data_IF_624872138102
#
_entry.id   IF_624872138102
#
_cell.length_a   1.000
_cell.length_b   1.000
_cell.length_c   1.000
_cell.angle_alpha   90.00
_cell.angle_beta   90.00
_cell.angle_gamma   90.00
#
_symmetry.space_group_name_H-M   'P 1'
#
loop_
_entity.id
_entity.type
_entity.pdbx_description
1 polymer ?
#
# COMPACT_ATOMS: atom_id res chain seq x y z
N UNK A 1 -29.75 -22.49 -10.34
CA UNK A 1 -29.52 -22.24 -9.34
C UNK A 1 -30.18 -22.38 -7.74
N UNK A 2 -31.39 -22.31 -7.59
CA UNK A 2 -32.19 -22.25 -6.33
C UNK A 2 -32.43 -24.18 -6.39
N UNK A 3 -32.53 -24.76 -7.98
CA UNK A 3 -32.70 -26.03 -7.35
C UNK A 3 -31.62 -27.41 -7.53
N UNK A 4 -30.01 -26.69 -7.88
CA UNK A 4 -29.05 -27.24 -7.52
C UNK A 4 -28.74 -26.76 -5.78
N UNK A 5 -28.70 -25.97 -5.57
CA UNK A 5 -28.59 -25.80 -4.03
C UNK A 5 -29.80 -26.50 -3.32
N UNK A 6 -30.80 -26.79 -3.55
CA UNK A 6 -31.49 -27.56 -3.03
C UNK A 6 -31.06 -29.10 -3.21
N UNK A 7 -30.83 -29.70 -4.16
CA UNK A 7 -29.87 -30.88 -4.78
C UNK A 7 -28.50 -31.32 -3.86
N UNK A 8 -27.98 -29.97 -3.55
CA UNK A 8 -26.94 -29.61 -2.68
C UNK A 8 -27.17 -30.41 -1.36
N UNK A 9 -28.44 -29.80 -0.70
CA UNK A 9 -28.66 -29.60 0.76
C UNK A 9 -29.25 -31.23 0.47
N UNK A 10 -29.88 -31.62 -0.55
CA UNK A 10 -30.17 -33.43 -0.10
C UNK A 10 -28.97 -34.16 -0.20
N UNK A 11 -28.11 -34.42 -1.09
CA UNK A 11 -27.02 -34.68 -1.05
C UNK A 11 -25.90 -34.93 0.49
N UNK A 12 -25.92 -33.67 0.37
CA UNK A 12 -24.89 -33.04 1.90
C UNK A 12 -25.68 -33.86 2.93
N UNK A 13 -26.97 -33.99 2.92
CA UNK A 13 -28.17 -34.79 4.13
C UNK A 13 -27.51 -36.03 3.71
N UNK A 14 -27.88 -36.68 2.75
CA UNK A 14 -27.50 -38.27 2.64
C UNK A 14 -25.74 -38.37 3.28
N UNK A 15 -24.89 -37.77 2.40
CA UNK A 15 -23.90 -38.09 3.23
C UNK A 15 -23.24 -37.86 4.60
N UNK A 16 -23.78 -36.72 5.33
CA UNK A 16 -23.65 -36.57 6.70
C UNK A 16 -24.18 -37.89 7.46
N UNK A 17 -25.65 -38.49 7.12
CA UNK A 17 -26.19 -40.24 7.67
C UNK A 17 -24.71 -41.06 7.50
N UNK A 18 -24.58 -41.06 5.86
CA UNK A 18 -23.41 -42.07 6.02
C UNK A 18 -21.81 -41.99 6.67
N UNK A 19 -21.42 -40.76 7.00
CA UNK A 19 -20.25 -40.02 7.47
C UNK A 19 -20.62 -40.05 8.90
N UNK A 20 -21.34 -39.47 9.37
CA UNK A 20 -21.50 -39.39 10.82
C UNK A 20 -20.81 -38.20 10.98
N UNK A 21 -20.19 -37.31 9.74
CA UNK A 21 -19.63 -35.92 9.42
C UNK A 21 -20.08 -35.42 8.54
N UNK A 22 -19.86 -34.10 8.61
CA UNK A 22 -20.33 -32.86 7.61
C UNK A 22 -19.55 -33.44 6.27
N UNK A 23 -19.99 -33.25 5.29
CA UNK A 23 -18.80 -33.54 4.23
C UNK A 23 -17.99 -32.64 3.36
N UNK A 24 -17.09 -32.76 3.08
CA UNK A 24 -16.18 -32.10 2.26
C UNK A 24 -16.08 -31.62 1.32
N UNK A 25 -16.19 -30.33 0.56
CA UNK A 25 -16.40 -30.21 -0.60
C UNK A 25 -16.14 -30.84 -1.94
N UNK A 26 -14.82 -31.61 -1.96
CA UNK A 26 -14.61 -32.53 -2.43
C UNK A 26 -15.29 -33.70 -2.58
N UNK A 27 -15.91 -34.69 -1.54
CA UNK A 27 -17.16 -35.91 -0.93
C UNK A 27 -17.94 -35.03 -2.03
N UNK A 28 -18.64 -34.02 -2.12
CA UNK A 28 -19.86 -33.36 -2.13
C UNK A 28 -19.48 -32.90 -3.96
N UNK A 29 -18.13 -32.62 -4.33
CA UNK A 29 -18.31 -32.72 -6.03
C UNK A 29 -18.18 -33.86 -6.21
N UNK A 30 -17.68 -34.89 -5.87
CA UNK A 30 -18.05 -36.61 -6.75
C UNK A 30 -19.28 -36.83 -6.72
N UNK A 31 -19.94 -36.37 -5.72
CA UNK A 31 -21.21 -37.16 -5.77
C UNK A 31 -22.29 -36.25 -6.37
N UNK A 32 -22.19 -35.14 -6.87
CA UNK A 32 -22.87 -34.05 -7.49
C UNK A 32 -22.18 -34.21 -9.14
N UNK A 33 -21.01 -35.06 -9.55
CA UNK A 33 -20.66 -34.81 -10.55
C UNK A 33 -20.12 -33.52 -10.98
N UNK A 34 -19.93 -32.45 -10.43
CA UNK A 34 -19.20 -30.94 -10.55
C UNK A 34 -18.20 -31.15 -10.23
N UNK A 35 -17.48 -30.24 -10.72
CA UNK A 35 -16.02 -29.61 -10.21
C UNK A 35 -16.04 -28.98 -8.57
N UNK A 36 -15.23 -29.28 -7.77
CA UNK A 36 -15.09 -28.39 -6.57
C UNK A 36 -15.34 -26.93 -6.43
N UNK A 37 -14.81 -26.08 -7.53
CA UNK A 37 -14.63 -24.64 -7.54
C UNK A 37 -16.23 -24.22 -7.72
N UNK A 38 -17.30 -25.23 -8.36
CA UNK A 38 -18.63 -24.46 -8.59
C UNK A 38 -19.17 -25.07 -6.80
N UNK A 39 -18.58 -25.92 -6.60
CA UNK A 39 -19.42 -26.32 -5.17
C UNK A 39 -19.31 -25.23 -4.44
N UNK A 40 -17.57 -24.99 -4.20
CA UNK A 40 -17.84 -24.01 -2.97
C UNK A 40 -18.20 -22.31 -3.19
N UNK A 41 -18.40 -22.48 -5.00
CA UNK A 41 -19.42 -21.00 -4.91
C UNK A 41 -20.71 -21.76 -4.81
N UNK A 42 -20.98 -21.90 -4.94
CA UNK A 42 -22.82 -22.36 -4.32
C UNK A 42 -22.82 -22.21 -2.99
N UNK A 43 -22.11 -23.09 -2.06
CA UNK A 43 -21.86 -22.83 -1.07
C UNK A 43 -21.91 -21.26 -0.25
N UNK A 44 -20.80 -20.09 -1.22
CA UNK A 44 -20.69 -18.96 -0.71
C UNK A 44 -22.02 -18.54 -1.21
N UNK A 45 -22.98 -18.65 -2.32
CA UNK A 45 -23.93 -17.89 -2.57
C UNK A 45 -25.32 -18.78 -1.61
N UNK A 46 -25.13 -19.52 -1.19
CA UNK A 46 -26.33 -20.32 -0.39
C UNK A 46 -26.26 -19.64 0.99
N UNK A 47 -25.25 -18.85 1.41
CA UNK A 47 -25.52 -18.53 2.65
C UNK A 47 -26.50 -17.30 2.70
N UNK A 48 -27.06 -16.79 4.03
CA UNK A 48 -28.23 -16.29 4.07
C UNK A 48 -27.24 -14.66 4.46
N UNK A 49 -27.71 -13.93 4.04
CA UNK A 49 -27.36 -12.13 4.69
C UNK A 49 -27.51 -12.25 6.65
N UNK A 50 -26.47 -12.04 7.02
CA UNK A 50 -26.44 -11.27 8.01
C UNK A 50 -27.22 -10.04 8.16
N UNK A 51 -27.91 -9.83 9.32
CA UNK A 51 -28.48 -8.44 9.60
C UNK A 51 -27.27 -7.37 10.41
N UNK A 52 -27.25 -6.49 9.28
CA UNK A 52 -25.97 -5.16 10.71
C UNK A 52 -26.44 -4.78 11.72
N UNK A 53 -28.10 -4.88 12.04
CA UNK A 53 -28.30 -4.63 13.41
C UNK A 53 -28.01 -6.10 14.50
N UNK A 54 -27.52 -6.86 13.66
CA UNK A 54 -27.21 -8.40 15.18
C UNK A 54 -26.32 -8.03 15.80
N UNK A 55 -26.66 -7.51 17.27
CA UNK A 55 -25.70 -7.29 18.31
C UNK A 55 -24.71 -7.75 18.20
N UNK A 56 -23.53 -7.36 18.58
CA UNK A 56 -21.98 -8.19 19.01
C UNK A 56 -21.62 -7.80 20.26
N UNK A 57 -21.00 -8.98 21.06
CA UNK A 57 -20.83 -9.09 22.39
C UNK A 57 -21.78 -8.81 23.45
N UNK A 58 -21.17 -8.77 24.56
CA UNK A 58 -22.44 -8.38 25.77
C UNK A 58 -23.09 -6.83 25.97
N UNK A 59 -21.87 -5.85 25.29
CA UNK A 59 -22.50 -4.18 25.39
C UNK A 59 -23.57 -4.28 24.82
N UNK A 60 -24.74 -3.89 24.65
CA UNK A 60 -26.44 -3.42 24.16
C UNK A 60 -26.15 -2.36 23.18
N UNK A 61 -25.09 -1.97 22.73
CA UNK A 61 -24.94 -0.66 22.00
C UNK A 61 -24.08 -1.20 20.43
N UNK A 62 -23.28 -2.58 21.05
CA UNK A 62 -22.52 -2.75 19.59
C UNK A 62 -22.94 -3.52 18.78
N UNK A 63 -23.21 -3.05 17.41
CA UNK A 63 -23.68 -3.94 16.14
C UNK A 63 -22.70 -3.99 15.25
N UNK A 64 -23.50 -5.32 14.37
CA UNK A 64 -22.23 -6.17 13.17
C UNK A 64 -21.85 -4.97 12.35
N UNK A 65 -22.91 -4.25 12.01
CA UNK A 65 -22.45 -2.94 11.09
C UNK A 65 -21.50 -1.86 11.39
N UNK A 66 -21.45 -1.28 12.91
CA UNK A 66 -20.47 -1.12 13.52
C UNK A 66 -18.93 -0.98 13.04
N UNK A 67 -19.05 -2.68 12.72
CA UNK A 67 -17.37 -3.21 12.45
C UNK A 67 -16.88 -3.13 10.68
N UNK A 68 -18.00 -2.63 10.12
CA UNK A 68 -17.65 -2.61 8.41
C UNK A 68 -17.19 -1.27 8.21
N UNK A 69 -16.06 -1.25 7.57
CA UNK A 69 -15.10 -0.43 7.29
C UNK A 69 -15.40 -0.26 6.04
N UNK A 70 -15.91 0.88 5.45
CA UNK A 70 -16.13 1.61 4.19
C UNK A 70 -14.93 1.85 3.49
N UNK A 71 -14.65 0.46 2.54
CA UNK A 71 -13.48 0.66 1.59
C UNK A 71 -13.43 1.54 0.45
N UNK A 72 -14.25 2.11 0.23
CA UNK A 72 -15.15 3.06 -0.47
C UNK A 72 -14.37 4.57 -0.31
N UNK A 73 -14.60 4.95 0.54
CA UNK A 73 -14.30 6.10 1.24
C UNK A 73 -12.82 6.54 1.62
N UNK A 74 -11.97 7.14 0.32
CA UNK A 74 -10.64 8.07 0.91
C UNK A 74 -10.14 7.95 1.83
N UNK A 75 -9.53 7.56 2.81
CA UNK A 75 -8.64 8.43 3.65
C UNK A 75 -8.70 10.00 3.34
N UNK A 76 -8.62 10.53 4.88
CA UNK A 76 -8.43 11.94 4.84
C UNK A 76 -7.28 12.84 4.00
N UNK A 77 -6.12 12.29 4.53
CA UNK A 77 -4.86 12.14 4.04
C UNK A 77 -4.83 12.26 2.49
N UNK A 78 -5.78 11.04 2.09
CA UNK A 78 -5.21 10.51 0.71
C UNK A 78 -6.11 11.88 -0.07
N UNK A 79 -7.23 12.09 0.07
CA UNK A 79 -8.37 13.21 -0.68
C UNK A 79 -7.19 14.80 -0.60
N UNK A 80 -6.26 15.07 0.61
CA UNK A 80 -5.53 16.43 0.52
C UNK A 80 -4.54 15.89 -0.24
N UNK A 81 -4.47 14.84 -0.46
CA UNK A 81 -3.07 14.55 -1.76
C UNK A 81 -3.30 14.52 -3.17
N UNK A 82 -4.31 14.13 -3.32
CA UNK A 82 -5.28 14.22 -4.26
C UNK A 82 -5.69 15.62 -5.22
N UNK A 83 -6.61 16.54 -4.11
CA UNK A 83 -6.26 18.02 -3.78
C UNK A 83 -5.30 18.75 -4.42
N UNK A 84 -4.05 18.26 -3.62
CA UNK A 84 -2.98 19.13 -4.06
C UNK A 84 -2.37 19.01 -5.17
N UNK A 85 -2.37 17.14 -6.08
CA UNK A 85 -1.72 17.07 -7.08
C UNK A 85 -2.56 17.93 -7.96
N UNK A 86 -3.77 17.79 -8.35
CA UNK A 86 -4.96 19.00 -8.79
C UNK A 86 -4.63 20.14 -9.05
N UNK A 87 -4.30 21.00 -7.77
CA UNK A 87 -3.74 22.27 -7.94
C UNK A 87 -2.38 22.38 -8.60
N UNK A 88 -1.85 21.49 -8.60
CA UNK A 88 -0.41 21.42 -8.70
C UNK A 88 -0.63 21.44 -10.63
N UNK A 89 -0.85 20.40 -11.02
CA UNK A 89 -1.24 20.11 -11.90
C UNK A 89 -2.13 21.10 -13.07
N UNK A 90 -3.18 22.23 -12.09
CA UNK A 90 -3.41 23.38 -12.86
C UNK A 90 -2.57 24.46 -12.88
N UNK A 91 -1.84 24.43 -11.82
CA UNK A 91 -0.95 25.62 -12.02
C UNK A 91 0.42 25.26 -13.05
N UNK A 92 0.42 24.10 -13.60
CA UNK A 92 1.63 23.44 -14.30
C UNK A 92 1.11 23.71 -16.00
N UNK A 93 -0.49 23.32 -16.08
CA UNK A 93 -1.04 23.49 -17.25
C UNK A 93 -1.13 25.18 -17.47
N UNK A 94 -1.15 26.10 -16.67
CA UNK A 94 -1.07 27.70 -17.04
C UNK A 94 0.09 28.03 -17.69
N UNK A 95 1.66 27.24 -17.94
CA UNK A 95 2.15 27.66 -18.29
C UNK A 95 2.39 26.98 -19.36
N UNK A 96 0.87 26.43 -20.56
CA UNK A 96 1.18 25.94 -21.60
C UNK A 96 0.22 27.25 -22.30
N UNK A 97 0.17 26.80 -23.78
CA UNK A 97 -0.91 27.50 -24.44
C UNK A 97 -2.48 27.28 -23.80
N UNK A 98 -3.36 27.97 -23.85
CA UNK A 98 -4.76 27.61 -23.91
C UNK A 98 -5.21 26.58 -24.75
N UNK A 99 -4.73 26.21 -25.57
CA UNK A 99 -4.85 25.23 -26.70
C UNK A 99 -4.23 23.83 -26.55
N UNK A 100 -3.04 24.03 -25.86
CA UNK A 100 -2.21 23.19 -25.64
C UNK A 100 -2.40 22.42 -24.12
N UNK A 101 -3.27 23.54 -23.19
CA UNK A 101 -3.94 23.01 -22.04
C UNK A 101 -5.13 22.07 -22.14
N UNK A 102 -6.02 22.71 -22.95
CA UNK A 102 -7.77 22.43 -23.54
C UNK A 102 -7.45 21.07 -23.76
N UNK A 103 -6.42 20.65 -25.04
CA UNK A 103 -6.20 19.54 -25.59
C UNK A 103 -5.84 18.19 -24.44
N UNK A 104 -4.81 18.61 -23.70
CA UNK A 104 -4.28 18.13 -22.18
C UNK A 104 -5.70 17.74 -21.65
N UNK A 105 -6.61 18.71 -21.07
CA UNK A 105 -7.73 18.78 -19.95
C UNK A 105 -8.75 17.92 -20.41
N UNK A 106 -9.11 17.58 -22.23
CA UNK A 106 -10.12 16.83 -22.60
C UNK A 106 -9.54 15.61 -22.91
N UNK A 107 -7.90 15.66 -23.10
CA UNK A 107 -7.48 13.96 -23.13
C UNK A 107 -7.77 12.87 -21.80
N UNK A 108 -7.53 13.72 -20.99
CA UNK A 108 -6.95 12.91 -19.93
C UNK A 108 -8.18 13.49 -18.54
N UNK A 109 -8.75 14.25 -19.22
CA UNK A 109 -10.22 14.18 -18.11
C UNK A 109 -9.88 14.76 -16.74
N UNK A 110 -8.90 15.75 -16.92
CA UNK A 110 -8.16 16.17 -15.44
C UNK A 110 -9.34 17.59 -14.73
N UNK A 111 -10.48 17.42 -15.25
CA UNK A 111 -11.58 18.45 -15.16
C UNK A 111 -12.78 17.99 -14.62
N UNK A 112 -13.03 16.43 -14.29
CA UNK A 112 -13.99 15.48 -13.87
C UNK A 112 -14.77 15.58 -15.27
N UNK A 113 -14.14 16.02 -16.72
CA UNK A 113 -14.43 15.34 -17.69
C UNK A 113 -14.32 13.87 -18.06
N UNK A 114 -15.04 12.99 -18.98
CA UNK A 114 -14.26 12.12 -19.86
C UNK A 114 -12.98 12.05 -20.25
N UNK A 115 -12.52 11.33 -20.42
CA UNK A 115 -11.26 11.09 -21.26
C UNK A 115 -11.95 10.61 -22.72
N UNK A 116 -11.46 11.97 -23.52
CA UNK A 116 -11.53 11.76 -24.90
C UNK A 116 -10.26 10.72 -25.30
N UNK A 117 -10.66 10.53 -26.64
CA UNK A 117 -9.58 9.66 -27.64
C UNK A 117 -9.09 11.05 -28.52
N UNK A 118 -7.60 10.66 -29.31
CA UNK A 118 -7.36 11.54 -30.26
C UNK A 118 -7.85 12.20 -31.06
N UNK A 119 -9.12 11.28 -31.80
CA UNK A 119 -10.09 11.38 -32.86
C UNK A 119 -11.51 12.07 -32.40
N UNK A 120 -11.95 12.19 -31.16
CA UNK A 120 -13.11 12.92 -30.84
C UNK A 120 -12.28 14.20 -30.31
N UNK A 121 -11.13 14.59 -29.72
CA UNK A 121 -10.18 15.63 -29.51
C UNK A 121 -10.37 16.16 -30.91
N UNK A 122 -10.06 15.64 -32.29
CA UNK A 122 -9.88 16.05 -33.36
C UNK A 122 -10.82 17.17 -33.99
N UNK A 123 -12.02 16.04 -33.81
CA UNK A 123 -13.45 16.14 -34.39
C UNK A 123 -13.24 17.56 -33.26
N UNK A 124 -13.54 17.87 -32.05
CA UNK A 124 -13.83 19.49 -31.67
C UNK A 124 -12.80 20.24 -31.61
N UNK A 125 -11.56 20.16 -32.03
CA UNK A 125 -10.47 20.99 -32.18
C UNK A 125 -10.66 21.41 -34.18
N UNK A 126 -11.53 20.70 -34.51
CA UNK A 126 -11.99 20.85 -36.55
C UNK A 126 -10.03 20.56 -37.11
N UNK A 127 -9.70 19.36 -36.16
CA UNK A 127 -8.04 19.21 -36.45
C UNK A 127 -7.72 17.56 -36.83
N UNK A 128 -7.07 17.33 -37.77
CA UNK A 128 -6.55 16.11 -37.76
C UNK A 128 -6.36 14.86 -36.58
N UNK A 129 -6.67 14.02 -36.46
CA UNK A 129 -5.70 12.82 -35.11
C UNK A 129 -4.48 13.09 -34.83
N UNK A 130 -3.59 13.04 -36.00
CA UNK A 130 -1.89 13.24 -36.03
C UNK A 130 -1.88 14.50 -35.76
N UNK A 131 -2.63 15.56 -35.53
CA UNK A 131 -1.88 17.16 -35.44
C UNK A 131 -2.61 17.12 -33.89
N UNK A 132 -3.17 16.53 -33.28
CA UNK A 132 -3.75 16.47 -31.90
C UNK A 132 -2.63 15.54 -30.93
N UNK A 133 -2.64 14.43 -31.96
CA UNK A 133 -1.12 13.63 -30.94
C UNK A 133 0.30 14.50 -31.26
N UNK A 134 0.26 15.44 -32.00
CA UNK A 134 1.87 16.53 -31.73
C UNK A 134 1.39 17.55 -31.41
N UNK A 135 0.37 17.80 -30.59
CA UNK A 135 0.35 19.04 -29.82
C UNK A 135 0.49 18.65 -28.43
N UNK A 136 -0.12 17.36 -28.60
CA UNK A 136 0.19 16.81 -26.93
C UNK A 136 1.71 16.57 -26.67
N UNK A 137 2.40 15.69 -27.86
CA UNK A 137 3.63 15.37 -27.34
C UNK A 137 4.51 16.81 -27.26
N UNK A 138 4.25 17.67 -28.02
CA UNK A 138 5.01 19.14 -27.57
C UNK A 138 4.41 19.65 -26.31
N UNK A 139 3.50 19.60 -25.82
CA UNK A 139 2.82 19.72 -24.68
C UNK A 139 3.47 19.05 -23.55
N UNK A 140 3.45 17.57 -23.69
CA UNK A 140 4.36 16.69 -22.81
C UNK A 140 6.13 16.84 -22.56
N UNK A 141 6.33 17.40 -23.73
CA UNK A 141 7.72 18.08 -23.86
C UNK A 141 8.09 19.00 -22.96
N UNK A 142 7.39 20.22 -22.86
CA UNK A 142 7.43 21.88 -22.14
C UNK A 142 7.05 21.05 -20.89
N UNK A 143 5.84 20.58 -20.51
CA UNK A 143 5.50 20.17 -19.34
C UNK A 143 7.02 19.00 -18.73
N UNK A 144 7.38 18.54 -19.45
CA UNK A 144 8.94 17.50 -18.55
C UNK A 144 10.26 18.55 -18.50
N UNK A 145 10.07 19.62 -18.99
CA UNK A 145 11.47 20.73 -19.26
C UNK A 145 11.41 21.96 -18.02
N UNK A 146 9.60 21.79 -17.55
CA UNK A 146 9.44 23.13 -16.92
C UNK A 146 10.27 22.57 -15.46
N UNK A 147 10.93 23.58 -14.74
CA UNK A 147 11.25 23.84 -13.44
C UNK A 147 10.45 23.18 -12.51
N UNK A 148 8.54 23.19 -12.54
CA UNK A 148 7.85 23.06 -11.64
C UNK A 148 7.59 21.27 -12.21
N UNK A 149 7.92 21.03 -13.33
CA UNK A 149 7.34 19.34 -13.03
C UNK A 149 8.44 18.78 -11.63
N UNK A 150 9.37 19.45 -10.97
CA UNK A 150 10.20 18.66 -10.16
C UNK A 150 8.96 18.66 -9.07
N UNK A 151 8.25 19.21 -9.03
CA UNK A 151 6.84 19.37 -7.79
C UNK A 151 5.95 18.02 -8.10
N UNK A 152 5.34 17.66 -9.13
CA UNK A 152 5.20 16.53 -9.43
C UNK A 152 5.70 15.17 -9.34
N UNK A 153 7.04 15.02 -8.86
CA UNK A 153 7.67 14.14 -8.79
C UNK A 153 7.55 13.52 -7.23
N UNK A 154 7.35 13.49 -6.29
CA UNK A 154 6.75 13.19 -4.84
C UNK A 154 5.62 12.73 -5.39
N UNK A 155 4.54 12.92 -5.81
CA UNK A 155 3.24 12.24 -6.29
C UNK A 155 3.49 11.20 -6.75
N UNK A 156 4.46 11.46 -8.27
CA UNK A 156 4.72 10.30 -8.69
C UNK A 156 5.07 9.01 -7.70
N UNK A 157 5.70 8.95 -6.73
CA UNK A 157 6.35 8.15 -5.83
C UNK A 157 5.09 7.43 -5.24
N UNK A 158 3.99 8.11 -4.48
CA UNK A 158 3.11 7.99 -3.28
C UNK A 158 1.85 6.92 -4.93
N UNK A 159 1.63 7.27 -6.17
CA UNK A 159 1.18 6.26 -6.58
C UNK A 159 1.64 5.68 -7.61
N UNK A 160 2.76 5.42 -7.67
CA UNK A 160 3.81 3.87 -8.07
C UNK A 160 3.80 2.70 -6.93
N UNK A 161 4.01 3.69 -5.66
CA UNK A 161 3.94 2.23 -4.75
C UNK A 161 5.51 2.04 -4.12
N UNK A 162 6.03 3.22 -5.04
CA UNK A 162 7.41 2.91 -4.41
C UNK A 162 8.15 3.05 -3.39
N UNK A 163 8.77 2.41 -2.84
CA UNK A 163 9.02 2.72 -1.17
C UNK A 163 9.87 4.09 -0.95
N UNK A 164 9.69 4.95 -0.47
CA UNK A 164 10.13 5.94 0.08
C UNK A 164 11.52 5.50 0.88
N UNK A 165 12.71 5.43 0.19
CA UNK A 165 13.71 5.38 1.17
C UNK A 165 14.02 6.11 1.69
N UNK A 166 13.94 5.86 2.92
CA UNK A 166 14.58 6.58 4.24
C UNK A 166 15.58 7.48 4.09
N UNK A 167 15.89 8.62 3.78
CA UNK A 167 17.26 9.00 3.51
C UNK A 167 18.20 8.95 5.25
N UNK A 168 18.47 8.40 5.06
CA UNK A 168 19.80 7.73 6.08
C UNK A 168 20.46 9.30 6.08
N UNK A 169 20.54 10.19 7.28
CA UNK A 169 21.07 11.32 7.04
C UNK A 169 22.31 10.91 7.58
N UNK A 170 23.40 10.53 6.93
CA UNK A 170 24.74 10.17 7.08
C UNK A 170 25.58 11.35 8.17
N UNK A 171 25.70 11.29 9.20
CA UNK A 171 26.55 12.04 10.26
C UNK A 171 27.90 12.00 9.72
N UNK A 172 27.54 13.20 8.82
CA UNK A 172 29.53 13.39 9.14
C UNK A 172 30.22 14.23 9.86
N UNK A 173 30.62 13.55 10.83
CA UNK A 173 31.80 13.99 11.95
C UNK A 173 32.82 14.18 11.10
N UNK A 174 32.81 15.51 11.32
CA UNK A 174 34.18 16.27 10.67
C UNK A 174 35.13 15.81 11.64
N UNK A 175 36.15 14.93 11.58
CA UNK A 175 37.75 14.36 12.30
C UNK A 175 38.74 14.64 11.20
N UNK A 176 39.02 16.26 11.64
CA UNK A 176 40.25 16.19 11.26
C UNK A 176 40.25 17.93 11.44
N UNK A 177 40.78 18.68 12.55
CA UNK A 177 41.86 19.42 12.47
C UNK A 177 42.36 19.72 13.73
N UNK A 178 44.08 18.98 13.47
CA UNK A 178 45.34 19.24 14.03
C UNK A 178 45.29 19.32 15.39
N UNK A 179 46.60 18.41 15.75
CA UNK A 179 47.40 18.46 16.38
C UNK A 179 48.12 19.91 16.51
N UNK A 180 48.16 20.48 17.54
CA UNK A 180 49.21 21.69 18.26
C UNK A 180 49.48 21.37 19.70
N UNK A 181 51.03 20.96 20.15
CA UNK A 181 51.27 21.30 21.45
C UNK A 181 51.35 22.42 22.48
N UNK A 182 50.69 22.27 23.51
CA UNK A 182 50.98 23.38 24.61
C UNK A 182 51.47 22.65 25.97
N UNK A 183 52.42 22.51 26.67
CA UNK A 183 52.95 22.17 27.60
C UNK A 183 52.23 22.91 29.00
N UNK A 184 52.70 22.55 29.87
CA UNK A 184 53.05 22.69 31.66
C UNK A 184 51.29 23.20 31.91
N UNK A 185 50.78 23.27 33.39
CA UNK A 185 51.21 22.50 34.84
C UNK A 185 50.67 22.30 35.72
N UNK A 186 51.36 21.82 36.54
CA UNK A 186 50.56 21.77 38.61
C UNK A 186 48.98 21.99 38.20
N UNK A 187 48.75 21.51 39.17
CA UNK A 187 48.59 21.11 40.90
C UNK A 187 47.36 20.76 41.36
N UNK A 188 47.58 19.33 42.69
CA UNK A 188 46.65 19.38 43.68
C UNK A 188 44.87 19.56 43.52
N UNK A 189 44.20 18.77 44.22
CA UNK A 189 44.31 18.05 45.53
C UNK A 189 43.51 16.84 46.28
N UNK A 190 43.39 16.09 46.72
CA UNK A 190 42.35 15.66 47.69
C UNK A 190 41.03 14.85 46.51
N UNK A 191 41.58 13.16 46.98
CA UNK A 191 40.84 12.65 48.29
C UNK A 191 39.64 12.66 48.81
N UNK A 192 38.98 12.12 49.07
CA UNK A 192 37.94 11.38 50.65
C UNK A 192 37.41 9.93 49.50
N UNK A 193 37.69 9.20 50.51
CA UNK A 193 37.12 7.78 50.62
C UNK A 193 35.14 7.38 51.27
N UNK A 194 34.59 6.73 51.25
CA UNK A 194 33.93 5.75 51.75
C UNK A 194 33.47 4.87 51.15
N UNK A 195 33.43 3.53 51.78
CA UNK A 195 32.76 2.23 51.55
C UNK A 195 31.55 2.24 51.86
N UNK A 196 30.74 1.78 51.30
CA UNK A 196 29.94 0.50 51.77
C UNK A 196 29.05 -0.58 50.59
N UNK A 197 29.72 -1.78 50.91
CA UNK A 197 28.75 -3.29 51.17
C UNK A 197 28.07 -4.02 50.19
N UNK A 198 28.48 -4.86 49.86
CA UNK A 198 28.33 -6.33 49.71
C UNK A 198 27.32 -6.96 48.60
N UNK A 199 27.76 -7.95 47.97
CA UNK A 199 27.54 -9.15 47.73
C UNK A 199 27.03 -9.69 46.72
N UNK A 200 26.80 -10.53 45.91
CA UNK A 200 26.36 -11.41 44.86
C UNK A 200 27.27 -12.07 43.40
N UNK A 201 27.36 -13.09 43.86
CA UNK A 201 27.93 -13.79 42.96
C UNK A 201 27.34 -14.57 41.74
N UNK A 202 27.83 -14.72 40.91
CA UNK A 202 28.09 -15.87 40.41
C UNK A 202 29.60 -15.92 38.90
N UNK A 203 29.87 -16.76 38.74
CA UNK A 203 31.07 -17.16 38.66
C UNK A 203 30.66 -18.19 36.85
N UNK A 204 31.48 -17.41 35.96
CA UNK A 204 32.51 -18.26 35.37
C UNK A 204 32.22 -18.56 33.54
N UNK A 205 32.42 -18.46 32.84
CA UNK A 205 32.66 -19.45 31.58
C UNK A 205 32.14 -19.10 30.10
N UNK A 206 32.35 -18.18 29.01
CA UNK A 206 33.71 -17.51 28.28
C UNK A 206 33.96 -19.17 27.29
N UNK A 207 33.34 -19.63 26.37
CA UNK A 207 34.00 -19.78 25.23
C UNK A 207 33.19 -20.25 24.08
N UNK A 208 32.86 -19.49 22.97
CA UNK A 208 32.97 -20.33 21.73
C UNK A 208 34.28 -21.15 20.99
N UNK A 209 34.46 -21.97 20.20
CA UNK A 209 33.42 -21.24 19.07
C UNK A 209 33.34 -22.86 18.27
N UNK A 210 32.56 -22.61 16.73
CA UNK A 210 32.94 -23.13 15.25
C UNK A 210 33.48 -24.65 15.06
N UNK A 211 32.85 -25.21 14.71
CA UNK A 211 33.52 -26.35 13.40
C UNK A 211 32.57 -26.55 12.38
N UNK A 212 32.72 -25.72 10.98
CA UNK A 212 32.55 -25.78 9.69
C UNK A 212 32.70 -27.39 9.64
N UNK A 213 32.59 -28.19 8.87
CA UNK A 213 32.75 -27.97 7.60
C UNK A 213 32.15 -29.17 6.78
N UNK A 214 31.97 -28.63 5.29
CA UNK A 214 31.81 -29.76 3.92
C UNK A 214 30.59 -30.61 3.67
N UNK A 215 29.85 -30.05 2.95
CA UNK A 215 30.05 -30.77 1.08
C UNK A 215 29.75 -32.27 1.46
N UNK A 216 28.71 -32.23 0.04
CA UNK A 216 28.62 -33.39 -0.29
C UNK A 216 27.45 -33.78 -0.94
N UNK A 217 27.17 -33.06 -2.46
CA UNK A 217 26.22 -33.46 -3.33
C UNK A 217 25.11 -32.55 -3.35
#
# INVERSE_FOLDING_TARGET
MIETMNRMNRISRKLLQKLGRDPNPKELAEEMEMPEEKIRKIQKISLDPVSLETPIGEEDNSHLGDFIANDDEMAPPDTVIHRTLSDEIDELLKNLTDREAKVLKMRFGLQGEKEHTLEEVGQHFKVTRERIRQIEAKALRKLRQSSRSKNLKPFAKYFTGTPIKKRERKKKREEDEVLGPTEEISENEEVFEEDDDLDGEESSKVSSPAIIDEDVF
#
